data_IF_659819764304
#
_entry.id   IF_659819764304
#
_cell.length_a   1.000
_cell.length_b   1.000
_cell.length_c   1.000
_cell.angle_alpha   90.00
_cell.angle_beta   90.00
_cell.angle_gamma   90.00
#
_symmetry.space_group_name_H-M   'P 1'
#
loop_
_entity.id
_entity.type
_entity.pdbx_description
1 polymer ?
#
# COMPACT_ATOMS: atom_id res chain seq x y z
N UNK A 1 -4.73 0.65 -7.79
CA UNK A 1 -4.48 -0.49 -7.08
C UNK A 1 -5.63 -0.76 -6.04
N UNK A 2 -5.92 0.16 -4.73
CA UNK A 2 -7.15 -0.10 -5.08
C UNK A 2 -8.25 -0.95 -5.36
N UNK A 3 -8.97 -0.37 -6.03
CA UNK A 3 -9.83 -0.82 -7.09
C UNK A 3 -9.75 -2.14 -7.37
N UNK A 4 -8.54 -2.44 -8.19
CA UNK A 4 -8.34 -3.33 -8.69
C UNK A 4 -7.97 -5.16 -7.97
N UNK A 5 -7.44 -4.38 -6.66
CA UNK A 5 -7.21 -5.58 -5.24
C UNK A 5 -8.80 -5.80 -5.32
N UNK A 6 -9.74 -4.74 -4.97
CA UNK A 6 -10.86 -4.90 -4.33
C UNK A 6 -11.93 -6.15 -5.85
N UNK A 7 -11.22 -5.72 -7.33
CA UNK A 7 -11.94 -6.39 -8.01
C UNK A 7 -11.35 -8.15 -7.71
N UNK A 8 -10.49 -8.24 -7.90
CA UNK A 8 -9.73 -9.54 -7.29
C UNK A 8 -9.88 -10.22 -5.89
N UNK A 9 -11.22 -9.35 -5.25
CA UNK A 9 -11.83 -10.12 -3.63
C UNK A 9 -10.98 -9.91 -2.57
N UNK A 10 -9.79 -8.96 -3.04
CA UNK A 10 -8.70 -8.58 -1.50
C UNK A 10 -9.45 -6.99 -1.22
N UNK A 11 -9.56 -7.43 0.32
CA UNK A 11 -10.15 -6.06 1.06
C UNK A 11 -8.99 -5.01 0.91
N UNK A 12 -8.88 -3.48 0.43
CA UNK A 12 -7.72 -2.97 0.35
C UNK A 12 -9.17 -1.33 0.39
N UNK A 13 -7.90 -0.51 0.81
CA UNK A 13 -8.50 0.96 1.35
C UNK A 13 -7.45 1.54 1.09
N UNK A 14 -7.67 2.85 0.68
CA UNK A 14 -6.54 4.48 0.80
C UNK A 14 -6.56 4.71 2.25
N UNK A 15 -5.52 4.77 3.18
CA UNK A 15 -5.02 5.36 4.20
C UNK A 15 -4.70 6.51 4.26
N UNK A 16 -5.06 7.48 5.22
CA UNK A 16 -4.84 9.11 5.29
C UNK A 16 -3.32 8.88 5.72
N UNK A 17 -3.11 8.18 6.84
CA UNK A 17 -2.26 7.87 7.46
C UNK A 17 -1.15 6.90 7.32
N UNK A 18 0.07 7.02 7.83
CA UNK A 18 0.67 6.04 7.90
C UNK A 18 1.35 5.88 9.50
N UNK A 19 1.19 6.13 10.14
CA UNK A 19 1.30 6.52 11.89
C UNK A 19 2.24 7.89 11.60
N UNK A 20 2.96 7.22 12.82
CA UNK A 20 4.07 8.27 13.46
C UNK A 20 5.43 7.73 13.84
N UNK A 21 5.30 6.57 13.28
CA UNK A 21 6.39 4.98 13.63
C UNK A 21 7.20 4.61 12.45
N UNK A 22 7.98 3.77 12.40
CA UNK A 22 8.95 3.54 11.25
C UNK A 22 8.70 3.61 10.22
N UNK A 23 7.39 3.15 10.14
CA UNK A 23 6.90 2.30 8.48
C UNK A 23 6.40 3.61 8.10
N UNK A 24 5.95 5.07 8.98
CA UNK A 24 6.00 6.75 8.29
C UNK A 24 7.27 7.05 8.31
N UNK A 25 8.18 6.66 8.89
CA UNK A 25 9.68 7.27 8.31
C UNK A 25 10.60 6.43 7.44
N UNK A 26 10.09 5.61 6.96
CA UNK A 26 10.86 4.73 5.83
C UNK A 26 10.12 5.46 4.40
N UNK A 27 8.77 5.78 4.56
CA UNK A 27 8.08 6.14 3.58
C UNK A 27 8.04 7.53 3.33
N UNK A 28 8.33 8.05 4.25
CA UNK A 28 8.85 9.74 3.88
C UNK A 28 10.16 9.58 3.92
N UNK A 29 11.32 8.74 3.90
CA UNK A 29 12.59 8.71 3.56
C UNK A 29 12.31 8.84 2.08
N UNK A 30 11.70 7.39 1.55
CA UNK A 30 11.82 7.22 -0.10
C UNK A 30 11.38 8.60 -0.94
N UNK A 31 9.70 9.38 -0.72
CA UNK A 31 9.38 9.61 -0.87
C UNK A 31 10.27 11.47 -1.20
N UNK A 32 11.06 11.35 0.15
CA UNK A 32 11.85 12.47 0.12
C UNK A 32 12.91 12.55 -1.06
N UNK A 33 13.61 11.18 -1.07
CA UNK A 33 14.91 10.88 -1.52
C UNK A 33 14.37 10.62 -3.54
N UNK A 34 13.13 10.53 -3.84
CA UNK A 34 12.51 10.48 -5.00
C UNK A 34 12.73 11.81 -5.88
N UNK A 35 11.92 12.67 -4.71
CA UNK A 35 11.85 14.19 -4.58
C UNK A 35 13.20 14.89 -5.23
N UNK A 36 14.22 14.86 -4.64
CA UNK A 36 15.33 15.16 -4.69
C UNK A 36 16.62 15.06 -5.72
N UNK A 37 16.05 13.55 -6.35
CA UNK A 37 16.68 12.57 -7.50
C UNK A 37 16.32 12.96 -8.87
N UNK A 38 16.60 13.96 -9.33
CA UNK A 38 15.90 14.42 -10.94
C UNK A 38 16.68 14.21 -12.05
N UNK A 39 17.83 13.32 -11.63
CA UNK A 39 18.92 12.68 -12.75
C UNK A 39 19.46 11.29 -12.90
N UNK A 40 19.78 10.69 -13.85
CA UNK A 40 19.95 9.19 -13.99
C UNK A 40 18.80 8.38 -14.52
N UNK A 41 19.04 7.16 -14.13
CA UNK A 41 17.60 5.86 -14.73
C UNK A 41 16.16 5.78 -13.61
N UNK A 42 16.96 6.92 -12.62
CA UNK A 42 15.89 7.09 -11.47
C UNK A 42 14.83 8.18 -11.60
N UNK A 43 14.80 8.71 -12.34
CA UNK A 43 14.60 10.47 -12.26
C UNK A 43 12.94 10.21 -12.94
N UNK A 44 12.44 8.87 -13.25
CA UNK A 44 11.03 8.49 -13.29
C UNK A 44 10.38 7.55 -12.60
N UNK A 45 11.30 7.21 -11.61
CA UNK A 45 10.94 6.31 -10.53
C UNK A 45 9.31 6.94 -9.75
N UNK A 46 8.71 5.69 -9.65
CA UNK A 46 7.31 6.46 -8.92
C UNK A 46 7.63 4.69 -7.47
N UNK A 47 7.16 6.21 -5.85
CA UNK A 47 7.30 5.27 -5.25
C UNK A 47 6.16 5.14 -4.44
N UNK A 48 5.80 4.03 -3.03
CA UNK A 48 4.31 4.19 -2.46
C UNK A 48 4.74 3.40 -1.41
N UNK A 49 3.91 3.36 -0.69
CA UNK A 49 3.94 2.20 0.87
C UNK A 49 2.79 1.49 0.93
N UNK A 50 2.49 0.18 1.17
CA UNK A 50 1.14 -0.34 1.42
C UNK A 50 1.86 -0.88 3.08
N UNK A 51 0.28 -0.84 4.00
CA UNK A 51 0.10 -1.94 5.13
C UNK A 51 -0.33 -2.67 4.95
N UNK A 52 0.17 -3.77 5.28
CA UNK A 52 -0.79 -5.15 5.86
C UNK A 52 -1.52 -5.43 7.03
N UNK A 53 -2.34 -5.65 7.17
CA UNK A 53 -2.47 -6.55 8.46
C UNK A 53 -2.05 -7.64 8.98
N UNK A 54 -2.92 -8.22 9.88
CA UNK A 54 -1.72 -9.23 10.87
C UNK A 54 -2.11 -10.56 9.94
N UNK A 55 -0.88 -11.42 10.53
CA UNK A 55 -1.73 -13.19 9.76
C UNK A 55 -2.49 -13.61 10.46
N UNK A 56 -3.24 -14.59 10.54
CA UNK A 56 -4.45 -14.82 11.96
C UNK A 56 -3.66 -15.87 12.64
N UNK A 57 -2.06 -16.09 12.32
CA UNK A 57 -1.61 -16.66 13.86
C UNK A 57 -0.76 -15.72 14.57
N UNK A 58 -0.92 -14.50 14.13
CA UNK A 58 -0.41 -13.11 14.79
C UNK A 58 -1.62 -12.40 15.61
N UNK A 59 -2.54 -12.67 14.91
CA UNK A 59 -4.01 -11.85 15.33
C UNK A 59 -4.53 -12.64 16.04
N UNK A 60 -4.27 -14.16 16.52
CA UNK A 60 -4.66 -15.36 17.39
C UNK A 60 -3.88 -14.24 19.11
N UNK A 61 -2.89 -14.01 19.06
CA UNK A 61 -2.32 -13.52 20.56
C UNK A 61 -2.61 -12.32 20.87
N UNK A 62 -3.96 -11.36 20.06
CA UNK A 62 -4.40 -10.05 19.86
C UNK A 62 -5.79 -10.09 19.79
N UNK A 63 -6.51 -10.45 20.98
CA UNK A 63 -7.55 -9.95 21.24
C UNK A 63 -8.77 -8.94 19.95
N UNK A 64 -9.25 -9.54 18.93
CA UNK A 64 -10.14 -8.34 18.69
C UNK A 64 -9.41 -7.58 17.09
N UNK A 65 -8.00 -8.14 17.06
CA UNK A 65 -7.32 -7.67 16.01
C UNK A 65 -8.07 -7.89 14.47
N UNK A 66 -8.11 -7.73 13.58
CA UNK A 66 -8.00 -7.80 12.28
C UNK A 66 -6.67 -8.88 11.46
N UNK A 67 -7.18 -9.36 10.76
CA UNK A 67 -5.88 -10.22 9.83
C UNK A 67 -6.72 -10.73 8.49
N UNK A 68 -5.89 -11.59 8.05
CA UNK A 68 -5.99 -11.90 6.58
C UNK A 68 -4.98 -13.07 6.46
N UNK A 69 -5.43 -13.98 5.17
CA UNK A 69 -4.47 -15.40 5.31
C UNK A 69 -3.35 -14.91 4.34
N UNK A 70 -2.47 -15.71 4.39
CA UNK A 70 -1.47 -15.40 3.83
C UNK A 70 -1.18 -15.01 2.16
N UNK A 71 -1.98 -16.01 2.12
CA UNK A 71 -2.06 -16.30 0.60
C UNK A 71 -2.92 -14.90 0.08
N UNK A 72 -4.04 -14.69 0.74
CA UNK A 72 -5.12 -13.49 0.18
C UNK A 72 -3.71 -12.20 0.10
N UNK A 73 -2.93 -11.77 1.10
CA UNK A 73 -1.99 -10.75 1.13
C UNK A 73 -0.52 -11.11 -0.11
N UNK A 74 -0.52 -11.65 -0.02
CA UNK A 74 0.55 -12.51 -1.40
C UNK A 74 -0.65 -11.85 -2.80
N UNK A 75 -1.77 -12.29 -3.05
CA UNK A 75 -2.48 -12.12 -3.94
C UNK A 75 -2.97 -10.90 -4.16
N UNK A 76 -2.86 -10.16 -3.21
CA UNK A 76 -3.15 -8.86 -3.23
C UNK A 76 -1.59 -7.93 -3.77
N UNK A 77 -1.07 -8.27 -2.99
CA UNK A 77 0.00 -7.45 -3.06
C UNK A 77 0.71 -7.79 -4.63
N UNK A 78 0.72 -8.93 -5.40
CA UNK A 78 0.94 -9.28 -6.54
C UNK A 78 0.09 -8.30 -8.01
N UNK A 79 -1.18 -7.87 -7.45
CA UNK A 79 -1.70 -6.85 -8.16
C UNK A 79 -1.38 -6.03 -7.94
N UNK A 80 -1.25 -5.33 -6.72
CA UNK A 80 -0.25 -3.69 -6.56
C UNK A 80 0.45 -3.64 -7.26
N UNK A 81 1.71 -4.35 -7.51
CA UNK A 81 2.56 -4.86 -8.13
C UNK A 81 2.32 -4.28 -9.63
N UNK A 82 1.31 -5.60 -10.39
CA UNK A 82 0.86 -5.08 -11.44
C UNK A 82 0.57 -4.29 -12.03
N UNK A 83 -0.35 -3.41 -11.22
CA UNK A 83 -1.14 -2.13 -11.40
C UNK A 83 -0.45 -1.01 -11.22
N UNK A 84 0.40 -1.37 -10.89
CA UNK A 84 1.35 0.03 -10.75
C UNK A 84 2.60 -0.20 -11.88
N UNK A 85 2.56 -1.29 -12.66
CA UNK A 85 3.30 -1.28 -14.00
C UNK A 85 2.89 -0.93 -14.96
N UNK A 86 1.40 -1.04 -14.88
CA UNK A 86 0.50 -1.07 -15.81
C UNK A 86 -0.16 0.24 -16.09
N UNK A 87 -0.42 1.12 -15.02
CA UNK A 87 -0.95 2.56 -15.06
C UNK A 87 0.04 3.44 -14.38
N UNK A 88 0.09 4.19 -15.38
CA UNK A 88 0.87 5.75 -15.13
C UNK A 88 -0.05 6.75 -14.35
N UNK A 89 -1.53 6.75 -14.83
CA UNK A 89 -2.14 7.82 -14.39
C UNK A 89 -3.32 7.27 -13.40
N UNK A 90 -3.33 7.75 -12.20
CA UNK A 90 -4.35 7.27 -10.75
C UNK A 90 -6.12 7.65 -11.42
N UNK A 91 -6.35 6.68 -10.77
CA UNK A 91 -8.17 7.27 -10.95
C UNK A 91 -8.82 7.70 -10.67
N UNK A 92 -9.73 8.61 -10.67
CA UNK A 92 -10.15 9.84 -10.14
C UNK A 92 -11.84 8.98 -9.44
N UNK A 93 -11.76 8.64 -7.98
CA UNK A 93 -12.82 7.92 -7.43
C UNK A 93 -12.67 8.37 -5.81
N UNK A 94 -13.35 8.37 -5.15
CA UNK A 94 -13.94 9.03 -3.73
C UNK A 94 -12.92 7.53 -3.14
N UNK A 95 -12.14 8.13 -2.27
CA UNK A 95 -10.89 6.98 -1.06
C UNK A 95 -10.91 7.60 -0.04
N UNK A 96 -11.52 9.21 0.56
CA UNK A 96 -11.52 9.54 1.53
C UNK A 96 -12.12 8.89 2.51
N UNK A 97 -11.86 9.07 4.01
CA UNK A 97 -12.22 8.91 4.94
C UNK A 97 -13.21 9.90 5.76
N UNK A 98 -13.72 10.18 6.12
CA UNK A 98 -14.55 11.72 6.56
C UNK A 98 -14.70 11.93 8.55
N UNK A 99 -13.87 10.53 8.54
CA UNK A 99 -13.36 10.34 9.86
C UNK A 99 -11.91 9.14 10.05
#
# INVERSE_FOLDING_TARGET
IVRDMRAAGVPAMVSQTAGTFVCNHVFYGLMHVLAHRKTGSTATTRGGFIHIPYLPEQAARHPGAPSLALDTLIAGLRVAVATSLSTDADIREGGGQLH
#
